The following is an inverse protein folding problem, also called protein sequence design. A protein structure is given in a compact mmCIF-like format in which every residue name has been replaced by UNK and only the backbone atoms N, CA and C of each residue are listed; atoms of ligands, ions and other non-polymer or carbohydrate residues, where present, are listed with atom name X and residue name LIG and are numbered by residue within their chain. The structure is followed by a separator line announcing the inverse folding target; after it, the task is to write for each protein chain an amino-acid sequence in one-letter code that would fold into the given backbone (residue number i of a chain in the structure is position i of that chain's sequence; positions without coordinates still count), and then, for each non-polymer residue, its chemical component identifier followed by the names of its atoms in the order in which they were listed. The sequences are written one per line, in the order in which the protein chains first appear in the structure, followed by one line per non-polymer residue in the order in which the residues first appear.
data_IF_564652669685
#
_entry.id   IF_564652669685
#
_cell.length_a   1.000
_cell.length_b   1.000
_cell.length_c   1.000
_cell.angle_alpha   90.00
_cell.angle_beta   90.00
_cell.angle_gamma   90.00
#
_symmetry.space_group_name_H-M   'P 1'
#
loop_
_entity.id
_entity.type
_entity.pdbx_description
1 polymer ?
#
# COMPACT_ATOMS: atom_id res chain seq x y z
N UNK A 1 -14.75 10.98 1.52
CA UNK A 1 -14.23 12.13 0.61
C UNK A 1 -13.40 12.76 0.05
N UNK A 2 -12.24 12.44 0.77
CA UNK A 2 -10.90 12.40 0.49
C UNK A 2 -10.15 12.10 -0.51
N UNK A 3 -10.41 10.79 -1.46
CA UNK A 3 -10.16 10.56 -2.59
C UNK A 3 -10.80 11.49 -3.79
N UNK A 4 -12.15 11.65 -3.62
CA UNK A 4 -12.13 12.76 -4.95
C UNK A 4 -11.43 13.87 -4.97
N UNK A 5 -12.07 14.29 -3.53
CA UNK A 5 -10.98 16.02 -3.64
C UNK A 5 -9.82 16.16 -4.01
N UNK A 6 -8.74 14.80 -3.35
CA UNK A 6 -7.26 14.77 -3.74
C UNK A 6 -7.07 14.12 -5.16
N UNK A 7 -8.07 13.52 -5.71
CA UNK A 7 -8.12 13.34 -7.24
C UNK A 7 -7.87 14.68 -8.21
N UNK A 8 -9.24 15.12 -7.87
CA UNK A 8 -9.86 16.45 -8.60
C UNK A 8 -8.24 17.56 -8.21
N UNK A 9 -7.83 17.59 -6.96
CA UNK A 9 -6.76 18.82 -6.87
C UNK A 9 -5.41 18.01 -7.96
N UNK A 10 -5.11 16.78 -7.81
CA UNK A 10 -3.89 16.37 -8.53
C UNK A 10 -4.13 16.23 -10.29
N UNK A 11 -5.28 16.26 -10.58
CA UNK A 11 -5.91 15.60 -12.21
C UNK A 11 -6.04 17.33 -12.49
N UNK A 12 -6.27 18.18 -11.75
CA UNK A 12 -6.31 19.93 -12.42
C UNK A 12 -4.72 19.87 -12.38
N UNK A 13 -3.87 20.08 -11.28
CA UNK A 13 -2.63 20.22 -11.62
C UNK A 13 -1.95 19.25 -12.40
N UNK A 14 -1.94 18.63 -13.15
CA UNK A 14 -1.76 17.55 -13.83
C UNK A 14 -2.18 17.97 -15.24
N UNK A 15 -3.25 18.42 -15.74
CA UNK A 15 -3.89 19.14 -16.66
C UNK A 15 -4.54 17.50 -17.31
N UNK A 16 -4.80 16.63 -16.21
CA UNK A 16 -5.61 15.27 -16.67
C UNK A 16 -7.21 15.00 -16.62
N UNK A 17 -7.92 14.00 -16.88
CA UNK A 17 -9.47 14.18 -17.00
C UNK A 17 -9.33 13.46 -15.61
N UNK A 18 -10.56 13.93 -15.22
CA UNK A 18 -10.92 13.27 -13.85
C UNK A 18 -12.28 12.54 -13.55
N UNK A 19 -12.93 13.24 -14.85
CA UNK A 19 -13.87 12.03 -15.27
C UNK A 19 -13.72 10.90 -15.43
N UNK A 20 -12.42 10.40 -16.48
CA UNK A 20 -11.83 9.88 -16.67
C UNK A 20 -11.70 8.45 -15.10
N UNK A 21 -10.81 9.54 -14.36
CA UNK A 21 -10.16 8.75 -12.97
C UNK A 21 -11.78 8.06 -12.42
N UNK A 22 -12.80 8.45 -12.93
CA UNK A 22 -13.70 8.43 -11.79
C UNK A 22 -15.24 7.87 -13.01
N UNK A 23 -15.17 7.81 -13.67
CA UNK A 23 -16.45 7.46 -14.47
C UNK A 23 -16.85 5.83 -14.52
N UNK A 24 -17.64 5.61 -15.94
CA UNK A 24 -17.56 3.79 -15.20
C UNK A 24 -16.75 3.29 -15.93
N UNK A 25 -16.11 3.74 -16.80
CA UNK A 25 -15.16 2.94 -17.81
C UNK A 25 -13.48 2.71 -16.82
N UNK A 26 -13.56 3.16 -15.48
CA UNK A 26 -12.62 3.60 -14.72
C UNK A 26 -12.31 2.07 -13.85
N UNK A 27 -10.82 1.67 -13.35
CA UNK A 27 -10.82 0.47 -13.21
C UNK A 27 -10.13 0.96 -11.54
N UNK A 28 -10.72 0.55 -10.25
CA UNK A 28 -10.49 0.83 -9.24
C UNK A 28 -10.00 -0.05 -8.14
N UNK A 29 -9.35 -0.15 -7.97
CA UNK A 29 -8.12 -1.22 -7.06
C UNK A 29 -7.65 -0.63 -5.36
N UNK A 30 -8.47 -1.25 -4.48
CA UNK A 30 -7.71 -0.61 -3.55
C UNK A 30 -6.83 -1.50 -2.53
N UNK A 31 -5.79 -1.21 -2.01
CA UNK A 31 -4.90 -1.69 -1.39
C UNK A 31 -4.62 -1.20 -0.47
N UNK A 32 -4.81 -1.97 0.60
CA UNK A 32 -4.95 -1.50 1.87
C UNK A 32 -4.59 -2.64 3.13
N UNK A 33 -4.66 -2.31 4.62
CA UNK A 33 -4.69 -3.47 5.40
C UNK A 33 -6.18 -3.85 5.99
N UNK A 34 -6.25 -5.38 6.75
CA UNK A 34 -7.35 -5.52 6.32
C UNK A 34 -8.32 -4.97 7.75
N UNK A 35 -7.69 -3.74 8.53
CA UNK A 35 -8.73 -2.86 9.30
C UNK A 35 -9.75 -1.14 8.44
N UNK A 36 -9.05 -1.38 6.95
CA UNK A 36 -9.54 -0.21 6.28
C UNK A 36 -10.57 -1.13 5.45
N UNK A 37 -11.15 -2.25 5.56
CA UNK A 37 -11.97 -3.15 4.47
C UNK A 37 -13.79 -2.54 4.97
N UNK A 38 -13.80 -2.26 5.99
CA UNK A 38 -15.52 -1.48 6.15
C UNK A 38 -15.29 -0.22 5.42
N UNK A 39 -14.15 0.53 5.85
CA UNK A 39 -14.16 1.74 4.86
C UNK A 39 -14.06 1.63 3.50
N UNK A 40 -13.48 0.57 2.81
CA UNK A 40 -13.30 0.87 1.55
C UNK A 40 -14.53 -0.10 0.73
N UNK A 41 -15.33 -0.76 1.54
CA UNK A 41 -16.87 -2.07 1.15
C UNK A 41 -17.71 -1.46 1.52
N UNK A 42 -17.91 -0.87 2.50
CA UNK A 42 -19.22 -0.23 2.41
C UNK A 42 -19.36 1.04 3.01
N UNK A 43 -18.87 1.96 3.34
CA UNK A 43 -18.54 3.56 3.78
C UNK A 43 -18.39 3.84 2.61
N UNK A 44 -17.31 3.76 2.18
CA UNK A 44 -17.09 4.69 0.82
C UNK A 44 -17.91 4.16 -0.37
N UNK A 45 -18.58 2.84 -1.00
CA UNK A 45 -19.98 2.69 -1.85
C UNK A 45 -20.79 3.34 -1.23
N UNK A 46 -21.26 3.59 -0.37
CA UNK A 46 -22.32 4.26 0.88
C UNK A 46 -22.50 5.62 0.10
N UNK A 47 -20.45 6.50 0.75
CA UNK A 47 -21.12 7.69 0.44
C UNK A 47 -20.90 8.25 -0.96
N UNK A 48 -20.34 7.35 -2.02
CA UNK A 48 -20.55 7.58 -3.41
C UNK A 48 -21.89 7.17 -4.23
N UNK A 49 -22.74 6.33 -3.68
CA UNK A 49 -24.05 6.34 -4.38
C UNK A 49 -25.09 7.71 -3.83
N UNK A 50 -24.74 7.84 -2.54
CA UNK A 50 -25.30 8.61 -1.83
C UNK A 50 -25.31 10.10 -2.42
N UNK A 51 -24.36 10.50 -2.65
CA UNK A 51 -24.06 11.81 -3.10
C UNK A 51 -24.79 12.08 -4.99
N UNK A 52 -24.29 11.00 -5.81
CA UNK A 52 -24.52 10.74 -6.84
C UNK A 52 -24.63 9.48 -8.20
N UNK A 53 -24.87 8.73 -8.48
CA UNK A 53 -24.88 7.38 -9.18
C UNK A 53 -23.75 7.72 -10.58
N UNK A 54 -22.97 8.38 -10.45
CA UNK A 54 -22.49 8.61 -11.96
C UNK A 54 -20.91 8.46 -11.36
N UNK A 55 -20.31 7.87 -10.11
CA UNK A 55 -18.71 7.82 -9.73
C UNK A 55 -19.10 6.38 -9.73
N UNK A 56 -17.63 5.88 -9.98
CA UNK A 56 -17.41 4.56 -10.15
C UNK A 56 -16.98 4.09 -9.14
N UNK A 57 -17.84 2.73 -8.54
CA UNK A 57 -17.05 1.39 -7.39
C UNK A 57 -16.47 1.13 -7.12
N UNK A 58 -15.89 0.71 -6.49
CA UNK A 58 -14.46 -0.26 -5.84
C UNK A 58 -14.75 -1.33 -6.80
N UNK A 59 -14.07 -1.71 -7.79
CA UNK A 59 -13.91 -3.04 -8.73
C UNK A 59 -13.37 -4.26 -7.38
N UNK A 60 -12.44 -3.58 -6.78
CA UNK A 60 -11.37 -5.07 -6.24
C UNK A 60 -10.80 -4.27 -4.85
N UNK A 61 -10.93 -5.42 -4.05
CA UNK A 61 -10.70 -4.71 -2.29
C UNK A 61 -9.19 -5.92 -2.14
N UNK A 62 -8.08 -5.15 -2.11
CA UNK A 62 -7.08 -5.83 -1.74
C UNK A 62 -6.28 -5.67 -0.43
N UNK A 63 -6.82 -6.97 0.76
CA UNK A 63 -6.31 -6.30 1.92
C UNK A 63 -5.18 -7.42 2.10
N UNK A 64 -4.30 -6.60 3.20
CA UNK A 64 -3.20 -7.11 3.85
C UNK A 64 -3.44 -7.73 5.24
N UNK A 65 -2.89 -8.45 5.45
CA UNK A 65 -2.40 -8.83 7.17
C UNK A 65 -1.67 -8.10 7.60
N UNK A 66 -1.25 -7.84 9.00
CA UNK A 66 -0.93 -7.23 9.80
C UNK A 66 0.97 -7.71 9.38
N UNK A 67 1.85 -6.45 9.64
CA UNK A 67 3.27 -6.63 9.50
C UNK A 67 3.70 -6.92 11.26
N UNK A 68 4.30 -7.35 11.32
CA UNK A 68 5.28 -7.26 12.73
C UNK A 68 6.76 -6.81 12.65
N UNK A 69 7.43 -6.81 13.60
CA UNK A 69 8.90 -6.14 13.46
C UNK A 69 9.69 -7.16 14.78
N UNK A 70 10.37 -8.43 14.49
CA UNK A 70 11.01 -8.94 15.27
C UNK A 70 9.54 -9.55 16.48
N UNK A 71 8.63 -10.41 15.79
CA UNK A 71 7.59 -10.89 16.34
C UNK A 71 7.03 -9.96 17.49
N UNK A 72 6.69 -8.40 17.54
CA UNK A 72 6.29 -7.53 18.16
C UNK A 72 5.75 -6.53 17.17
N UNK A 73 4.60 -6.04 17.65
CA UNK A 73 3.60 -5.17 16.90
C UNK A 73 3.97 -3.52 16.92
N UNK A 74 4.78 -3.39 15.63
CA UNK A 74 5.12 -1.87 15.00
C UNK A 74 4.57 -1.03 16.44
N UNK A 75 4.77 0.17 16.41
CA UNK A 75 3.90 1.04 17.69
C UNK A 75 4.97 2.17 17.92
N UNK A 76 4.72 3.34 16.74
CA UNK A 76 5.27 4.72 16.63
C UNK A 76 5.17 5.32 18.21
N UNK A 77 4.01 5.27 19.01
CA UNK A 77 4.41 5.59 20.09
C UNK A 77 4.60 5.28 20.96
N UNK A 78 5.46 4.37 20.53
CA UNK A 78 6.34 3.63 21.31
C UNK A 78 7.68 3.39 21.06
N UNK A 79 8.02 4.31 20.21
CA UNK A 79 9.40 4.49 19.08
C UNK A 79 10.02 2.99 18.91
N UNK A 80 8.84 1.86 18.10
CA UNK A 80 9.26 0.90 18.03
C UNK A 80 9.48 1.10 17.27
N UNK A 81 9.71 1.03 15.87
CA UNK A 81 9.18 1.19 14.11
C UNK A 81 10.43 1.53 13.46
N UNK A 82 10.84 0.72 12.29
CA UNK A 82 11.95 1.38 11.47
C UNK A 82 11.25 2.54 10.66
N UNK A 83 12.13 3.43 10.27
CA UNK A 83 11.50 4.55 9.54
C UNK A 83 11.98 4.14 8.32
N UNK A 84 11.37 4.20 7.00
CA UNK A 84 11.48 3.98 5.78
C UNK A 84 12.68 4.94 5.12
N UNK A 85 12.95 6.20 5.99
CA UNK A 85 13.82 7.05 5.30
C UNK A 85 15.27 6.60 6.10
N UNK A 86 15.63 6.15 7.09
CA UNK A 86 16.64 5.54 7.35
C UNK A 86 16.85 4.20 7.06
N UNK A 87 16.34 3.24 6.54
CA UNK A 87 16.09 2.48 5.85
C UNK A 87 16.73 2.63 4.53
N UNK A 88 16.53 3.52 3.95
CA UNK A 88 16.57 3.99 2.64
C UNK A 88 18.25 4.51 2.63
N UNK A 89 18.86 4.96 3.85
CA UNK A 89 20.19 5.66 3.80
C UNK A 89 21.10 4.30 3.78
N UNK A 90 20.89 2.71 3.73
CA UNK A 90 21.42 1.95 4.06
C UNK A 90 21.35 0.63 3.06
N UNK A 91 20.00 0.99 3.00
CA UNK A 91 19.48 -0.38 1.50
C UNK A 91 19.06 0.21 0.62
N UNK A 92 19.30 -0.40 -0.73
CA UNK A 92 18.84 -0.01 -2.06
C UNK A 92 17.24 -0.21 -2.25
N UNK A 93 16.25 0.69 -2.53
CA UNK A 93 14.69 0.77 -2.76
C UNK A 93 14.33 -0.21 -3.21
N UNK A 94 15.02 -1.12 -4.13
CA UNK A 94 14.76 -2.64 -4.68
C UNK A 94 14.59 -3.62 -4.07
N UNK A 95 15.75 -3.75 -2.93
CA UNK A 95 15.85 -5.02 -2.29
C UNK A 95 15.13 -5.11 -0.99
N UNK A 96 14.45 -3.59 -0.43
CA UNK A 96 13.28 -3.39 0.42
C UNK A 96 12.03 -3.80 -0.43
N UNK A 97 11.98 -3.71 -1.76
CA UNK A 97 10.23 -3.89 -2.21
C UNK A 97 10.60 -5.69 -2.95
N UNK A 98 11.79 -6.07 -3.06
CA UNK A 98 11.82 -7.52 -2.96
C UNK A 98 11.78 -7.85 -1.97
N UNK A 99 12.18 -7.60 -0.63
CA UNK A 99 11.91 -8.61 0.31
C UNK A 99 10.19 -8.59 1.25
N UNK A 100 9.56 -7.44 0.37
CA UNK A 100 8.55 -7.62 1.01
C UNK A 100 7.21 -7.81 -0.32
N UNK A 101 7.60 -8.18 -1.19
CA UNK A 101 7.35 -9.00 -1.94
C UNK A 101 6.87 -10.50 -1.95
N UNK A 102 8.42 -11.12 -1.81
CA UNK A 102 8.71 -12.65 -1.46
C UNK A 102 8.20 -12.76 0.12
N UNK A 103 7.85 -11.46 1.44
CA UNK A 103 7.31 -11.99 2.41
C UNK A 103 6.02 -11.42 2.66
N UNK A 104 5.37 -10.80 2.13
CA UNK A 104 4.22 -9.88 2.21
C UNK A 104 3.41 -10.47 3.24
N UNK A 105 2.37 -9.69 4.08
CA UNK A 105 1.43 -10.59 4.54
C UNK A 105 0.14 -10.50 3.68
N UNK A 106 0.06 -11.52 2.84
CA UNK A 106 -0.81 -11.41 1.83
C UNK A 106 -1.78 -12.71 2.82
N UNK A 107 -1.82 -13.53 3.27
CA UNK A 107 -2.53 -14.93 3.60
C UNK A 107 -2.48 -14.57 5.05
N UNK A 108 -1.35 -14.32 5.67
CA UNK A 108 -1.32 -14.25 7.21
C UNK A 108 -0.35 -13.44 7.57
N UNK A 109 -0.18 -13.13 9.11
CA UNK A 109 0.63 -12.19 9.51
C UNK A 109 2.09 -12.37 9.02
N UNK A 110 2.55 -11.38 8.86
CA UNK A 110 4.13 -11.30 8.39
C UNK A 110 4.94 -10.65 9.42
N UNK A 111 6.23 -11.45 9.75
CA UNK A 111 7.48 -10.42 10.21
C UNK A 111 8.58 -10.35 9.60
N UNK A 112 8.69 -8.74 9.75
CA UNK A 112 9.63 -8.15 9.46
C UNK A 112 11.20 -8.51 10.75
N UNK A 113 12.07 -9.37 9.99
CA UNK A 113 13.29 -9.97 11.04
C UNK A 113 14.51 -9.12 10.62
N UNK A 114 15.53 -8.61 10.81
CA UNK A 114 16.51 -7.96 10.12
C UNK A 114 17.40 -9.11 9.84
N UNK A 115 17.65 -10.57 10.41
CA UNK A 115 18.20 -11.49 9.82
C UNK A 115 17.87 -11.90 8.31
N UNK A 116 16.48 -11.94 8.67
CA UNK A 116 15.88 -12.72 7.16
C UNK A 116 16.16 -11.16 6.21
N UNK A 117 16.09 -10.37 6.67
CA UNK A 117 16.14 -9.30 5.62
C UNK A 117 17.92 -9.28 5.45
N UNK A 118 18.64 -8.77 5.50
CA UNK A 118 19.96 -9.16 5.79
C UNK A 118 20.28 -10.21 4.75
N UNK A 119 20.13 -11.52 4.64
CA UNK A 119 20.34 -12.36 4.22
C UNK A 119 19.41 -12.19 2.62
N UNK A 120 18.29 -11.65 2.43
CA UNK A 120 17.46 -11.22 1.02
C UNK A 120 18.29 -10.28 0.53
N UNK A 121 18.79 -9.47 1.47
CA UNK A 121 19.32 -8.41 0.11
C UNK A 121 20.68 -8.77 -0.31
N UNK A 122 21.49 -9.68 0.39
CA UNK A 122 22.78 -10.19 -0.08
C UNK A 122 22.44 -11.16 -1.26
N UNK A 123 21.35 -11.86 -1.20
CA UNK A 123 20.88 -12.92 -2.38
C UNK A 123 20.23 -11.82 -3.38
N UNK A 124 19.64 -10.37 -3.26
CA UNK A 124 18.84 -9.64 -4.12
C UNK A 124 20.77 -9.32 -4.77
N UNK A 125 21.40 -8.48 -3.69
CA UNK A 125 22.83 -8.01 -4.59
C UNK A 125 23.55 -8.81 -5.06
N UNK A 126 23.22 -10.10 -4.97
CA UNK A 126 24.54 -11.46 -5.87
C UNK A 126 23.48 -11.82 -7.24
N UNK A 127 22.05 -11.43 -7.02
CA UNK A 127 21.73 -11.63 -8.37
C UNK A 127 21.66 -10.17 -9.38
N UNK A 128 21.49 -9.11 -8.71
CA UNK A 128 21.67 -7.70 -9.52
C UNK A 128 23.00 -7.56 -10.47
N UNK A 129 24.19 -8.68 -9.84
CA UNK A 129 25.94 -8.39 -10.59
C UNK A 129 25.93 -9.35 -11.18
N UNK A 130 24.51 -10.56 -11.51
CA UNK A 130 24.74 -11.30 -12.58
C UNK A 130 24.22 -11.24 -13.76
N UNK A 131 23.54 -10.54 -13.70
CA UNK A 131 22.35 -9.76 -15.11
C UNK A 131 22.82 -8.34 -14.98
#
# INVERSE_FOLDING_TARGET
MGYLSASKVATDKAKGDFEALWGKEAKHYYVHGKDNIPFHSIILPALLLGNDTKWHLPDQIVSSEYLTLEGRKISTSQNYAIWIKELLQCYEPDSIRYYFLANGPEKKDADFSWREYVYSDEKYIKYKNKY
#
